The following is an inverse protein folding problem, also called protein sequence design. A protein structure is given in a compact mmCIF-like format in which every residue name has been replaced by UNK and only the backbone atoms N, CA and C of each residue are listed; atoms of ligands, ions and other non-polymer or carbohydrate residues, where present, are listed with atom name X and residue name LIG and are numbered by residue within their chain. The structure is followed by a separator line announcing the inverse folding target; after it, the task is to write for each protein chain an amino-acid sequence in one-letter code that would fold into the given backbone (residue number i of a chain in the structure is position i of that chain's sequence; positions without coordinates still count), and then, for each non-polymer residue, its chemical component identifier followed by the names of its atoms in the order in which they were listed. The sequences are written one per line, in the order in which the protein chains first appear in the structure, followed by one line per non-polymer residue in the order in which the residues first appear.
data_IF_052249521602
#
_entry.id   IF_052249521602
#
_cell.length_a   1.000
_cell.length_b   1.000
_cell.length_c   1.000
_cell.angle_alpha   90.00
_cell.angle_beta   90.00
_cell.angle_gamma   90.00
#
_symmetry.space_group_name_H-M   'P 1'
#
loop_
_entity.id
_entity.type
_entity.pdbx_description
1 polymer ?
#
# COMPACT_ATOMS: atom_id res chain seq x y z
N UNK A 1 -2.25 -11.55 22.16
CA UNK A 1 -0.96 -11.71 21.52
C UNK A 1 -0.01 -10.85 22.37
N UNK A 2 0.83 -11.13 22.72
CA UNK A 2 2.49 -10.86 23.22
C UNK A 2 2.50 -9.76 22.07
N UNK A 3 2.99 -8.78 22.59
CA UNK A 3 3.73 -7.47 22.11
C UNK A 3 4.98 -7.71 20.64
N UNK A 4 5.35 -8.84 20.95
CA UNK A 4 6.32 -10.00 20.28
C UNK A 4 5.47 -10.34 19.33
N UNK A 5 4.51 -11.05 19.22
CA UNK A 5 3.84 -11.85 18.69
C UNK A 5 3.61 -11.03 17.43
N UNK A 6 3.10 -9.75 17.75
CA UNK A 6 2.65 -8.56 16.60
C UNK A 6 3.77 -8.08 15.77
N UNK A 7 4.74 -7.92 16.50
CA UNK A 7 5.91 -7.28 15.75
C UNK A 7 6.45 -8.37 14.78
N UNK A 8 6.68 -9.32 15.44
CA UNK A 8 7.03 -10.62 14.41
C UNK A 8 5.97 -10.77 13.11
N UNK A 9 4.99 -10.93 13.28
CA UNK A 9 4.04 -10.85 12.11
C UNK A 9 3.88 -9.91 11.60
N UNK A 10 3.95 -8.32 11.82
CA UNK A 10 4.50 -7.32 11.37
C UNK A 10 4.98 -7.13 10.32
N UNK A 11 6.26 -7.80 10.61
CA UNK A 11 7.70 -7.79 10.16
C UNK A 11 7.93 -8.97 9.05
N UNK A 12 7.08 -9.88 8.97
CA UNK A 12 6.78 -11.13 8.08
C UNK A 12 5.73 -10.83 7.09
N UNK A 13 4.91 -9.55 7.64
CA UNK A 13 3.93 -9.29 6.58
C UNK A 13 4.46 -8.58 5.71
N UNK A 14 5.52 -7.57 6.50
CA UNK A 14 6.40 -6.35 5.61
C UNK A 14 7.24 -7.16 4.14
N UNK A 15 8.05 -8.50 5.01
CA UNK A 15 8.97 -9.21 3.92
C UNK A 15 8.66 -9.99 2.97
N UNK A 16 6.83 -10.24 3.26
CA UNK A 16 6.04 -10.81 1.98
C UNK A 16 5.39 -9.76 1.03
N UNK A 17 4.99 -8.52 1.44
CA UNK A 17 4.56 -7.61 0.77
C UNK A 17 5.72 -6.99 -0.08
N UNK A 18 7.20 -6.76 0.37
CA UNK A 18 7.96 -5.85 -0.04
C UNK A 18 8.51 -7.70 -1.04
N UNK A 19 8.52 -8.66 -1.03
CA UNK A 19 8.97 -9.34 -2.24
C UNK A 19 7.86 -9.68 -3.37
N UNK A 20 6.90 -9.34 -3.02
CA UNK A 20 5.79 -9.25 -3.94
C UNK A 20 6.40 -7.69 -4.58
N UNK A 21 6.44 -6.35 -3.99
CA UNK A 21 6.85 -5.33 -4.99
C UNK A 21 8.19 -5.23 -5.29
N UNK A 22 9.21 -6.32 -5.17
CA UNK A 22 10.10 -6.94 -5.63
C UNK A 22 9.99 -7.78 -7.21
N UNK A 23 9.13 -8.34 -7.13
CA UNK A 23 8.45 -9.44 -8.13
C UNK A 23 7.90 -8.46 -8.91
N UNK A 24 6.86 -7.55 -8.61
CA UNK A 24 5.58 -7.35 -9.55
C UNK A 24 5.74 -5.56 -9.96
N UNK A 25 6.65 -5.35 -9.46
CA UNK A 25 6.95 -3.53 -9.53
C UNK A 25 5.98 -2.90 -8.67
N UNK A 26 4.65 -3.23 -8.02
CA UNK A 26 3.25 -2.60 -7.18
C UNK A 26 3.55 -3.68 -6.41
N UNK A 27 2.02 -3.30 -5.01
CA UNK A 27 1.36 -4.04 -4.62
C UNK A 27 1.76 -4.37 -2.70
N UNK A 28 2.90 -3.80 -2.56
CA UNK A 28 3.54 -3.46 -1.26
C UNK A 28 2.05 -2.83 -0.22
N UNK A 29 1.13 -1.39 -0.54
CA UNK A 29 0.63 -1.42 0.29
C UNK A 29 -0.80 -2.60 -0.01
N UNK A 30 -1.23 -3.28 -1.11
CA UNK A 30 -2.12 -4.22 -1.51
C UNK A 30 -2.08 -5.49 -0.25
N UNK A 31 -0.96 -5.59 0.09
CA UNK A 31 -0.19 -7.22 0.55
C UNK A 31 -0.63 -6.81 2.05
N UNK A 32 0.58 -5.76 2.39
CA UNK A 32 0.59 -5.05 4.04
C UNK A 32 -0.91 -4.79 4.64
N UNK A 33 -1.13 -4.09 4.14
CA UNK A 33 -2.78 -3.47 4.75
C UNK A 33 -3.89 -4.34 4.07
N UNK A 34 -4.03 -4.82 3.36
CA UNK A 34 -4.74 -6.50 3.45
C UNK A 34 -4.57 -6.98 5.15
N UNK A 35 -3.53 -7.56 5.10
CA UNK A 35 -2.94 -8.61 6.07
C UNK A 35 -3.06 -7.96 7.26
N UNK A 36 -2.87 -6.36 7.65
CA UNK A 36 -2.20 -5.81 8.79
C UNK A 36 -3.92 -5.10 9.20
N UNK A 37 -4.71 -4.97 8.54
CA UNK A 37 -5.83 -4.11 8.63
C UNK A 37 -6.66 -4.71 9.95
N UNK A 38 -6.85 -7.07 9.76
CA UNK A 38 -7.44 -7.09 10.87
C UNK A 38 -6.96 -6.98 12.00
N UNK A 39 -5.43 -6.73 12.21
CA UNK A 39 -4.55 -6.92 13.28
C UNK A 39 -4.54 -5.33 13.89
N UNK A 40 -4.60 -4.55 12.89
CA UNK A 40 -4.51 -3.01 13.58
C UNK A 40 -5.72 -1.93 13.57
N UNK A 41 -6.86 -2.37 12.27
CA UNK A 41 -7.49 -1.56 12.08
C UNK A 41 -6.86 -0.92 10.66
N UNK A 42 -8.23 -0.39 9.53
CA UNK A 42 -7.70 0.25 8.27
C UNK A 42 -6.89 0.84 8.26
N UNK A 43 -6.90 2.12 9.41
CA UNK A 43 -6.04 3.42 9.52
C UNK A 43 -4.94 2.96 10.17
N UNK A 44 -4.61 2.36 10.86
CA UNK A 44 -3.53 1.84 11.72
C UNK A 44 -2.35 1.34 10.35
N UNK A 45 -3.12 0.19 10.31
CA UNK A 45 -2.50 -0.37 9.21
C UNK A 45 -1.53 0.30 8.01
N UNK A 46 -2.73 1.31 7.32
CA UNK A 46 -2.21 2.08 6.62
C UNK A 46 -0.77 2.81 7.11
N UNK A 47 -0.81 3.62 8.61
CA UNK A 47 -0.18 4.43 9.12
C UNK A 47 1.19 3.98 9.29
N UNK A 48 1.02 2.33 9.65
CA UNK A 48 2.99 1.63 10.00
C UNK A 48 3.02 1.33 8.54
N UNK A 49 2.21 0.82 7.34
CA UNK A 49 3.06 0.87 5.83
C UNK A 49 3.75 1.52 5.32
N UNK A 50 2.90 3.11 5.87
CA UNK A 50 3.68 4.18 5.19
C UNK A 50 5.07 4.50 5.60
N UNK A 51 5.37 4.22 6.48
CA UNK A 51 6.77 4.69 7.12
C UNK A 51 7.87 3.62 6.14
N UNK A 52 7.51 2.73 6.12
CA UNK A 52 8.68 1.73 4.93
C UNK A 52 8.47 2.11 3.33
N UNK A 53 7.12 2.29 3.02
CA UNK A 53 6.80 2.47 1.62
C UNK A 53 7.36 3.84 1.78
N UNK A 54 7.35 5.25 2.54
CA UNK A 54 8.18 6.54 2.16
C UNK A 54 9.77 6.13 2.33
N UNK A 55 10.20 5.68 2.94
CA UNK A 55 11.51 5.30 3.10
C UNK A 55 11.99 4.60 1.73
N UNK A 56 11.40 3.41 1.55
CA UNK A 56 12.37 3.01 0.25
C UNK A 56 11.39 3.94 -1.26
N UNK A 57 10.67 4.53 -1.32
CA UNK A 57 10.27 5.24 -2.43
C UNK A 57 11.00 5.89 -2.40
N UNK A 58 11.46 6.67 -1.80
CA UNK A 58 12.01 8.31 -1.86
C UNK A 58 13.55 7.88 -2.00
N UNK A 59 13.95 6.54 -1.05
CA UNK A 59 15.72 6.18 -1.23
C UNK A 59 15.35 5.67 -2.97
N UNK A 60 14.42 5.12 -3.55
CA UNK A 60 14.80 4.73 -5.07
C UNK A 60 14.52 6.03 -6.10
N UNK A 61 13.64 6.66 -5.62
CA UNK A 61 13.68 7.83 -6.45
C UNK A 61 14.79 8.92 -6.43
N UNK A 62 15.84 8.93 -5.36
CA UNK A 62 16.82 9.56 -5.82
C UNK A 62 18.32 8.76 -6.05
N UNK A 63 17.84 7.65 -6.02
CA UNK A 63 18.99 6.37 -5.95
C UNK A 63 18.81 5.97 -7.91
N UNK A 64 17.71 6.40 -8.31
CA UNK A 64 17.28 6.36 -9.55
C UNK A 64 17.72 7.09 -10.57
N UNK A 65 18.41 8.74 -10.37
CA UNK A 65 19.12 9.65 -11.13
C UNK A 65 18.44 10.04 -12.24
N UNK A 66 16.74 9.86 -12.48
CA UNK A 66 16.28 10.02 -13.16
C UNK A 66 14.73 11.29 -12.46
N UNK A 67 14.88 11.70 -11.63
CA UNK A 67 13.55 12.38 -10.81
C UNK A 67 13.14 13.30 -11.28
N UNK A 68 14.39 14.14 -11.71
CA UNK A 68 13.39 15.71 -12.41
C UNK A 68 12.49 15.09 -14.25
N UNK A 69 13.32 14.47 -14.40
CA UNK A 69 12.72 13.66 -16.13
C UNK A 69 11.61 12.88 -15.51
N UNK A 70 11.09 12.18 -14.52
CA UNK A 70 10.10 11.51 -14.10
C UNK A 70 9.16 13.08 -13.75
N UNK A 71 9.74 13.72 -12.71
CA UNK A 71 9.16 14.83 -12.57
C UNK A 71 8.23 15.64 -13.64
N UNK A 72 8.74 16.37 -14.55
CA UNK A 72 8.87 16.80 -15.86
C UNK A 72 7.60 16.06 -16.61
N UNK A 73 7.61 14.79 -16.61
CA UNK A 73 6.60 13.83 -17.48
C UNK A 73 5.59 13.80 -16.64
N UNK A 74 5.39 13.52 -15.22
CA UNK A 74 4.58 13.02 -14.61
C UNK A 74 4.44 14.14 -13.59
N UNK A 75 4.02 15.16 -13.28
CA UNK A 75 4.24 16.58 -12.65
C UNK A 75 2.41 16.58 -12.38
N UNK A 76 1.89 16.21 -13.33
CA UNK A 76 -0.20 16.40 -13.23
C UNK A 76 -0.53 14.61 -12.45
N UNK A 77 -0.08 13.95 -12.66
CA UNK A 77 -0.35 12.79 -11.80
C UNK A 77 0.08 13.10 -10.02
N UNK A 78 1.39 13.47 -9.89
CA UNK A 78 1.85 13.76 -8.69
C UNK A 78 1.25 14.87 -7.87
N UNK A 79 0.72 16.07 -8.57
CA UNK A 79 0.40 16.73 -8.30
C UNK A 79 -1.35 16.69 -7.76
N UNK A 80 -1.76 16.16 -8.52
CA UNK A 80 -3.59 15.44 -8.60
C UNK A 80 -3.41 14.85 -7.63
N UNK A 81 -2.57 13.87 -7.53
CA UNK A 81 -2.18 12.64 -6.82
C UNK A 81 -2.37 12.65 -5.36
N UNK A 82 -1.69 13.78 -5.00
CA UNK A 82 -1.00 14.36 -3.52
C UNK A 82 -2.62 14.89 -3.53
N UNK A 83 -2.77 16.33 -3.94
CA UNK A 83 -4.37 16.84 -3.61
C UNK A 83 -5.23 15.20 -3.29
N UNK A 84 -5.18 14.42 -3.78
CA UNK A 84 -6.43 13.60 -3.79
C UNK A 84 -6.05 12.92 -2.59
N UNK A 85 -4.80 12.62 -2.55
CA UNK A 85 -4.50 11.54 -1.02
C UNK A 85 -4.52 12.26 0.13
N UNK A 86 -4.31 13.58 -0.34
CA UNK A 86 -4.74 14.24 1.28
C UNK A 86 -6.35 14.56 1.79
N UNK A 87 -7.06 14.77 0.83
CA UNK A 87 -8.48 15.15 0.05
C UNK A 87 -9.12 13.48 1.21
N UNK A 88 -8.47 12.18 0.42
CA UNK A 88 -9.08 11.09 0.76
C UNK A 88 -8.81 10.61 2.25
N UNK A 89 -7.25 11.34 2.81
CA UNK A 89 -6.97 10.54 3.64
C UNK A 89 -7.28 11.34 4.75
N UNK A 90 -7.60 12.84 4.86
CA UNK A 90 -8.73 13.89 5.72
C UNK A 90 -9.80 13.04 5.91
N UNK A 91 -10.78 12.77 4.57
CA UNK A 91 -11.92 11.95 4.72
C UNK A 91 -11.91 10.93 5.61
N UNK A 92 -11.09 9.90 5.14
CA UNK A 92 -11.16 8.41 5.87
C UNK A 92 -10.84 8.60 7.36
N UNK A 93 -10.13 9.64 8.31
CA UNK A 93 -10.13 9.43 9.60
C UNK A 93 -11.05 10.38 10.33
N UNK A 94 -12.05 11.06 9.39
CA UNK A 94 -13.22 11.57 10.27
C UNK A 94 -14.07 10.60 10.28
N UNK A 95 -14.52 9.38 9.33
CA UNK A 95 -15.91 8.55 8.72
C UNK A 95 -15.26 7.36 9.61
N UNK A 96 -16.88 6.57 9.16
CA UNK A 96 -16.66 5.43 10.07
C UNK A 96 -15.44 4.57 9.52
N UNK A 97 -14.79 3.50 9.70
CA UNK A 97 -13.62 3.26 9.03
C UNK A 97 -14.62 1.84 8.54
N UNK A 98 -15.90 1.04 9.12
CA UNK A 98 -16.59 0.02 8.72
C UNK A 98 -16.94 0.02 6.85
N UNK A 99 -17.16 1.22 6.61
CA UNK A 99 -17.26 1.64 4.82
C UNK A 99 -16.17 1.81 4.25
N UNK A 100 -15.03 2.61 4.45
CA UNK A 100 -13.69 2.47 3.53
C UNK A 100 -13.35 0.70 3.79
N UNK A 101 -13.64 -0.22 4.84
CA UNK A 101 -13.04 -1.11 5.15
C UNK A 101 -13.46 -2.23 4.13
N UNK A 102 -15.28 -2.37 3.96
CA UNK A 102 -15.97 -3.51 3.35
C UNK A 102 -15.72 -2.79 1.92
N UNK A 103 -14.89 -0.98 1.30
CA UNK A 103 -14.69 -1.23 0.29
C UNK A 103 -13.85 -2.01 0.25
N UNK A 104 -11.96 -1.50 0.60
CA UNK A 104 -11.25 -2.40 0.76
C UNK A 104 -11.20 -3.94 0.48
N UNK A 105 -12.14 -4.31 1.23
CA UNK A 105 -12.65 -5.65 1.11
C UNK A 105 -12.79 -6.06 -0.73
N UNK A 106 -13.92 -5.08 -1.04
CA UNK A 106 -14.54 -5.27 -2.47
C UNK A 106 -13.62 -5.24 -3.57
N UNK A 107 -12.75 -4.52 -3.35
CA UNK A 107 -11.47 -3.98 -4.17
C UNK A 107 -10.16 -5.15 -4.31
N UNK A 108 -10.15 -5.70 -3.26
CA UNK A 108 -8.80 -6.55 -2.80
C UNK A 108 -9.82 -8.53 -3.76
N UNK A 109 -11.16 -8.73 -3.01
CA UNK A 109 -11.62 -9.74 -3.71
C UNK A 109 -11.74 -9.43 -5.21
N UNK A 110 -12.37 -8.48 -5.97
CA UNK A 110 -12.01 -8.37 -7.42
C UNK A 110 -10.76 -8.32 -8.00
N UNK A 111 -9.81 -7.51 -7.35
CA UNK A 111 -8.57 -7.62 -8.00
C UNK A 111 -7.66 -8.91 -7.63
N UNK A 112 -8.04 -9.87 -7.01
CA UNK A 112 -7.86 -11.40 -6.55
C UNK A 112 -8.16 -12.55 -7.54
N UNK A 113 -10.00 -12.43 -7.84
CA UNK A 113 -10.55 -12.89 -8.77
C UNK A 113 -9.94 -12.59 -10.47
N UNK A 114 -9.50 -11.37 -10.38
CA UNK A 114 -9.19 -11.37 -11.96
C UNK A 114 -8.08 -11.80 -12.26
N UNK A 115 -6.95 -11.77 -11.37
CA UNK A 115 -5.78 -12.27 -10.97
C UNK A 115 -5.81 -13.28 -11.44
N UNK A 116 -6.62 -14.23 -10.62
CA UNK A 116 -6.68 -15.97 -10.73
C UNK A 116 -7.24 -15.99 -12.07
N UNK A 117 -8.21 -15.05 -12.46
CA UNK A 117 -8.80 -16.08 -13.81
C UNK A 117 -7.59 -15.33 -15.07
N UNK A 118 -7.31 -14.46 -15.06
CA UNK A 118 -6.12 -14.11 -15.92
C UNK A 118 -4.76 -14.89 -16.04
N UNK A 119 -4.71 -15.85 -15.00
CA UNK A 119 -3.35 -16.49 -14.26
C UNK A 119 -3.02 -17.32 -15.95
N UNK A 120 -2.13 -17.06 -16.59
CA UNK A 120 -1.42 -17.98 -18.01
C UNK A 120 -0.17 -18.70 -16.88
N UNK A 121 0.03 -19.85 -16.87
CA UNK A 121 0.85 -20.74 -16.24
C UNK A 121 1.84 -20.28 -17.58
N UNK A 122 3.40 -20.73 -17.42
CA UNK A 122 4.22 -20.51 -18.50
C UNK A 122 4.15 -21.73 -19.12
#
# INVERSE_FOLDING_TARGET
MEAAEIYLITGLVFLLAGTVKGVVGFGLPLVSITLLTPLYGLVDAIAVMLLPAVVTNFWQAFSGGRLMVLWRRLWSLYVFGAMSTVLAASVLVRIDAYWPTVLLGGVILTYSLVGLAAWQPP
#
